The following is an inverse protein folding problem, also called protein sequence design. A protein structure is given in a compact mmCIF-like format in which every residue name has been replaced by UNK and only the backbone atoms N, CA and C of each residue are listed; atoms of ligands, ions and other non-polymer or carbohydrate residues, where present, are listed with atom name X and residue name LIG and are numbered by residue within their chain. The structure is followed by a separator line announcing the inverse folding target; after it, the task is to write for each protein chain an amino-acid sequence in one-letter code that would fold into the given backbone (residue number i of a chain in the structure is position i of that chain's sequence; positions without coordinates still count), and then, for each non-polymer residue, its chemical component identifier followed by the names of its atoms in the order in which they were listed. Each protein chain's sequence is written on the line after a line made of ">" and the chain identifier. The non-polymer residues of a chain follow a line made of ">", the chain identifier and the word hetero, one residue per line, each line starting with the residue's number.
data_IF_881346339074
#
_entry.id   IF_881346339074
#
_cell.length_a   1.000
_cell.length_b   1.000
_cell.length_c   1.000
_cell.angle_alpha   90.00
_cell.angle_beta   90.00
_cell.angle_gamma   90.00
#
_symmetry.space_group_name_H-M   'P 1'
#
loop_
_entity.id
_entity.type
_entity.pdbx_description
1 polymer ?
#
# COMPACT_ATOMS: atom_id res chain seq x y z
N UNK A 1 -0.19 8.49 5.70
CA UNK A 1 -1.56 9.28 6.16
C UNK A 1 -2.18 9.23 6.58
N UNK A 2 -2.97 10.04 7.48
CA UNK A 2 -4.44 10.36 8.57
C UNK A 2 -5.30 9.84 7.79
N UNK A 3 -5.21 10.06 5.97
CA UNK A 3 -6.49 10.45 5.58
C UNK A 3 -6.58 9.63 4.00
N UNK A 4 -6.47 8.40 4.08
CA UNK A 4 -6.38 7.34 2.61
C UNK A 4 -7.57 6.97 2.98
N UNK A 5 -8.09 6.56 4.05
CA UNK A 5 -9.33 6.02 4.92
C UNK A 5 -8.90 4.45 4.05
N UNK A 6 -7.76 4.03 4.49
CA UNK A 6 -7.41 2.26 4.13
C UNK A 6 -7.92 2.46 2.18
N UNK A 7 -7.60 3.35 1.39
CA UNK A 7 -7.42 3.31 0.07
C UNK A 7 -5.77 3.53 -0.80
N UNK A 8 -5.32 2.04 -0.39
CA UNK A 8 -3.81 3.03 -0.86
C UNK A 8 -3.71 3.20 -2.33
N UNK A 9 -4.23 2.74 -3.42
CA UNK A 9 -4.29 3.19 -4.49
C UNK A 9 -5.89 3.85 -5.15
N UNK A 10 -6.15 4.31 -5.94
CA UNK A 10 -7.62 4.47 -6.81
C UNK A 10 -6.98 4.59 -8.45
N UNK A 11 -7.69 3.40 -9.30
CA UNK A 11 -7.06 3.27 -10.84
C UNK A 11 -8.24 3.76 -11.51
N UNK A 12 -8.10 4.50 -12.61
CA UNK A 12 -8.95 4.53 -13.66
C UNK A 12 -8.17 3.84 -14.84
N UNK A 13 -9.19 3.20 -15.37
CA UNK A 13 -9.21 2.18 -16.30
C UNK A 13 -10.42 1.51 -17.37
N UNK A 14 -10.12 2.00 -18.83
CA UNK A 14 -11.67 1.55 -19.31
C UNK A 14 -12.82 1.62 -18.31
N UNK A 15 -13.11 3.03 -18.41
CA UNK A 15 -14.40 3.27 -17.60
C UNK A 15 -14.82 3.22 -16.28
N UNK A 16 -13.56 2.47 -15.47
CA UNK A 16 -14.21 1.82 -14.99
C UNK A 16 -13.11 2.88 -13.53
N UNK A 17 -13.14 2.47 -12.39
CA UNK A 17 -12.33 2.88 -11.25
C UNK A 17 -12.23 1.42 -10.15
N UNK A 18 -10.93 1.32 -10.19
CA UNK A 18 -10.47 0.50 -9.22
C UNK A 18 -10.49 1.16 -7.90
N UNK A 19 -10.48 0.48 -6.39
CA UNK A 19 -10.51 0.94 -5.03
C UNK A 19 -9.67 0.13 -5.03
N UNK A 20 -8.33 0.46 -4.59
CA UNK A 20 -7.25 -0.69 -3.97
C UNK A 20 -6.82 -0.54 -2.87
N UNK A 21 -7.06 -1.83 -1.69
CA UNK A 21 -6.27 -1.49 -0.55
C UNK A 21 -5.31 -3.19 -0.69
N UNK A 22 -3.84 -2.75 -0.13
CA UNK A 22 -3.08 -3.75 -0.06
C UNK A 22 -3.03 -3.95 1.48
N UNK A 23 -2.74 -5.30 1.74
CA UNK A 23 -2.18 -5.65 2.80
C UNK A 23 -0.84 -6.75 2.80
N UNK A 24 0.03 -6.26 2.70
CA UNK A 24 1.63 -7.11 3.10
C UNK A 24 1.83 -7.50 4.06
N UNK A 25 1.25 -9.20 4.71
CA UNK A 25 1.19 -9.39 5.96
C UNK A 25 1.92 -11.02 5.66
N UNK A 26 2.77 -11.37 6.95
CA UNK A 26 3.54 -12.66 6.84
C UNK A 26 2.37 -13.73 6.93
N UNK A 27 2.92 -14.68 6.14
CA UNK A 27 2.07 -15.76 6.00
C UNK A 27 1.56 -16.75 7.37
N UNK A 28 1.87 -16.68 8.55
CA UNK A 28 1.27 -16.95 9.18
C UNK A 28 -0.17 -16.18 10.15
N UNK A 29 -0.35 -14.80 9.27
CA UNK A 29 -1.44 -13.84 9.63
C UNK A 29 -2.72 -14.04 8.50
N UNK A 30 -3.85 -14.14 9.34
CA UNK A 30 -5.02 -14.05 8.45
C UNK A 30 -5.77 -12.69 7.93
N UNK A 31 -6.46 -12.39 7.00
CA UNK A 31 -7.25 -11.11 6.31
C UNK A 31 -8.55 -12.13 6.63
N UNK A 32 -9.03 -10.84 7.55
CA UNK A 32 -10.11 -11.10 8.24
C UNK A 32 -11.44 -10.42 7.71
N UNK A 33 -12.79 -10.70 8.30
CA UNK A 33 -14.08 -9.56 7.49
C UNK A 33 -13.73 -8.51 7.63
N UNK A 34 -12.95 -7.81 8.86
CA UNK A 34 -13.14 -6.52 8.90
C UNK A 34 -12.34 -5.69 8.06
N UNK A 35 -11.49 -6.13 7.40
CA UNK A 35 -10.76 -5.93 5.84
C UNK A 35 -11.39 -5.71 4.78
N UNK A 36 -12.23 -6.56 4.64
CA UNK A 36 -13.03 -6.55 3.40
C UNK A 36 -14.27 -5.89 3.73
N UNK A 37 -14.99 -5.21 4.90
CA UNK A 37 -15.74 -4.42 5.25
C UNK A 37 -15.28 -2.64 5.16
N UNK A 38 -13.70 -2.90 5.57
CA UNK A 38 -13.13 -1.24 6.14
C UNK A 38 -12.79 -1.06 4.02
N UNK A 39 -12.45 -2.19 3.18
CA UNK A 39 -12.30 -1.71 1.65
C UNK A 39 -13.93 -1.39 1.37
N UNK A 40 -14.57 -2.29 1.43
CA UNK A 40 -16.40 -2.02 0.95
C UNK A 40 -16.81 -0.91 1.54
N UNK A 41 -16.20 -0.11 3.04
CA UNK A 41 -17.26 1.01 3.37
C UNK A 41 -16.06 2.84 3.05
N UNK A 42 -14.89 2.27 2.50
CA UNK A 42 -14.26 3.22 1.79
C UNK A 42 -14.56 3.33 0.76
N UNK A 43 -15.04 2.17 0.16
CA UNK A 43 -15.26 2.30 -1.44
C UNK A 43 -16.95 3.44 -1.51
N UNK A 44 -17.87 3.04 -0.76
CA UNK A 44 -19.40 3.65 -0.82
C UNK A 44 -18.66 5.07 -0.58
N UNK A 45 -17.73 5.49 0.49
CA UNK A 45 -17.73 7.01 0.73
C UNK A 45 -16.94 7.51 -0.75
N UNK A 46 -15.66 6.67 -1.43
CA UNK A 46 -15.61 6.97 -2.58
C UNK A 46 -16.75 7.51 -3.45
N UNK A 47 -17.64 6.38 -3.47
CA UNK A 47 -18.46 6.66 -4.46
C UNK A 47 -19.61 8.01 -4.22
N UNK A 48 -20.06 8.28 -2.49
CA UNK A 48 -20.24 9.68 -2.33
C UNK A 48 -20.11 10.83 -2.54
N UNK A 49 -18.30 10.87 -2.74
CA UNK A 49 -17.44 11.85 -2.70
C UNK A 49 -17.32 12.40 -3.85
N UNK A 50 -17.77 11.48 -5.14
CA UNK A 50 -17.55 11.42 -6.49
C UNK A 50 -18.53 11.70 -7.44
N UNK A 51 -20.10 11.85 -6.41
CA UNK A 51 -21.60 11.71 -7.01
C UNK A 51 -21.63 13.75 -7.78
N UNK A 52 -22.54 12.76 -8.71
CA UNK A 52 -23.33 13.57 -9.50
C UNK A 52 -24.62 13.02 -8.43
N UNK A 53 -25.86 14.15 -7.48
CA UNK A 53 -26.48 13.51 -7.10
C UNK A 53 -27.33 12.45 -6.95
N UNK A 54 -27.83 11.67 -7.96
CA UNK A 54 -28.86 11.24 -8.25
C UNK A 54 -28.28 9.24 -8.42
N UNK A 55 -27.06 9.04 -8.18
CA UNK A 55 -26.48 7.58 -8.19
C UNK A 55 -26.36 7.01 -6.94
N UNK A 56 -27.22 5.68 -6.25
CA UNK A 56 -26.76 5.29 -5.40
C UNK A 56 -25.78 4.37 -5.52
N UNK A 57 -24.57 4.48 -4.42
CA UNK A 57 -23.12 3.44 -4.02
C UNK A 57 -23.56 2.21 -4.72
N UNK A 58 -24.70 1.81 -4.08
CA UNK A 58 -24.70 0.07 -4.53
C UNK A 58 -24.98 -0.47 -6.31
N UNK A 59 -25.51 1.12 -6.56
CA UNK A 59 -26.08 0.88 -8.35
C UNK A 59 -24.77 0.56 -9.04
N UNK A 60 -23.20 1.28 -8.91
CA UNK A 60 -22.55 1.33 -9.19
C UNK A 60 -20.83 0.59 -8.83
N UNK A 61 -21.39 0.21 -7.75
CA UNK A 61 -20.33 -1.05 -7.02
C UNK A 61 -20.10 -2.72 -7.73
N UNK A 62 -19.24 -2.40 -7.66
CA UNK A 62 -19.19 -4.22 -8.66
C UNK A 62 -19.29 -3.75 -10.42
N UNK A 63 -19.57 -2.78 -10.73
CA UNK A 63 -19.84 -2.74 -12.20
C UNK A 63 -19.00 -1.51 -12.96
N UNK A 64 -19.04 -0.07 -12.57
CA UNK A 64 -18.43 1.22 -12.69
C UNK A 64 -17.03 0.84 -11.52
N UNK A 65 -17.65 1.06 -10.40
CA UNK A 65 -16.78 1.30 -9.25
C UNK A 65 -16.43 -0.06 -8.76
N UNK A 66 -15.22 -0.66 -8.76
CA UNK A 66 -14.26 -1.97 -8.49
C UNK A 66 -13.59 -2.10 -7.25
N UNK A 67 -13.90 -2.36 -6.18
CA UNK A 67 -13.55 -2.45 -4.69
C UNK A 67 -12.26 -3.75 -5.16
N UNK A 68 -11.20 -3.63 -4.68
CA UNK A 68 -9.91 -4.31 -4.79
C UNK A 68 -8.91 -4.78 -3.82
N UNK A 69 -9.20 -5.89 -3.10
CA UNK A 69 -8.02 -6.24 -2.47
C UNK A 69 -6.97 -7.00 -2.44
N UNK A 70 -5.74 -6.40 -2.59
CA UNK A 70 -4.79 -7.33 -2.48
C UNK A 70 -3.83 -7.63 -1.33
N UNK A 71 -3.69 -8.89 -1.48
CA UNK A 71 -2.65 -10.02 -0.15
C UNK A 71 -1.21 -10.35 -0.59
N UNK A 72 -1.08 -10.67 0.70
CA UNK A 72 0.36 -11.88 0.42
C UNK A 72 0.05 -12.99 1.22
N UNK A 73 -1.44 -12.86 2.08
CA UNK A 73 -1.82 -13.74 2.79
C UNK A 73 -3.21 -14.42 2.36
N UNK A 74 -3.59 -15.87 3.27
CA UNK A 74 -4.92 -16.01 3.11
C UNK A 74 -6.17 -15.18 3.39
N UNK A 75 -7.30 -15.56 3.24
CA UNK A 75 -8.23 -15.09 4.06
C UNK A 75 -9.31 -16.22 4.44
N UNK A 76 -9.57 -15.86 5.54
CA UNK A 76 -10.45 -16.51 6.60
C UNK A 76 -11.71 -16.81 5.97
N UNK A 77 -12.16 -17.87 5.75
CA UNK A 77 -13.93 -18.21 5.38
C UNK A 77 -14.68 -17.27 5.48
N UNK A 78 -14.75 -16.73 6.50
CA UNK A 78 -15.52 -15.74 7.14
C UNK A 78 -15.17 -13.98 5.78
N UNK A 79 -14.35 -13.90 5.70
CA UNK A 79 -13.71 -12.89 4.89
C UNK A 79 -13.89 -13.05 3.20
N UNK A 80 -13.75 -14.50 3.05
CA UNK A 80 -14.01 -15.12 1.64
C UNK A 80 -15.15 -14.60 1.39
N UNK A 81 -16.32 -15.63 2.11
CA UNK A 81 -17.70 -15.38 2.06
C UNK A 81 -17.92 -13.86 1.93
N UNK A 82 -17.63 -12.93 2.85
CA UNK A 82 -17.83 -11.54 2.82
C UNK A 82 -17.46 -10.98 1.08
N UNK A 83 -15.88 -11.05 1.25
CA UNK A 83 -15.66 -10.63 -0.38
C UNK A 83 -16.42 -10.95 -1.75
N UNK A 84 -16.97 -12.45 -1.80
CA UNK A 84 -17.70 -12.77 -2.95
C UNK A 84 -19.42 -11.79 -2.45
N UNK A 85 -20.07 -12.03 -1.45
CA UNK A 85 -20.96 -11.26 -1.27
C UNK A 85 -20.91 -9.87 -1.29
N UNK A 86 -20.33 -9.37 -0.90
CA UNK A 86 -19.90 -8.00 -1.23
C UNK A 86 -19.08 -7.03 -2.89
N UNK A 87 -18.81 -8.29 -3.73
CA UNK A 87 -18.29 -7.90 -4.81
C UNK A 87 -16.80 -7.43 -4.90
N UNK A 88 -16.02 -7.77 -3.94
CA UNK A 88 -14.86 -7.39 -3.23
C UNK A 88 -13.97 -8.65 -4.23
N UNK A 89 -13.44 -7.87 -5.46
CA UNK A 89 -12.04 -9.05 -5.73
C UNK A 89 -11.12 -8.98 -5.05
N UNK A 90 -10.51 -10.41 -4.96
CA UNK A 90 -9.20 -10.82 -4.14
C UNK A 90 -7.97 -11.02 -5.21
N UNK A 91 -7.04 -10.20 -5.24
CA UNK A 91 -6.00 -10.47 -5.55
C UNK A 91 -4.75 -11.38 -4.78
N UNK A 92 -4.63 -12.26 -4.47
CA UNK A 92 -3.60 -13.23 -3.35
C UNK A 92 -2.13 -13.04 -4.10
N UNK A 93 -1.20 -12.05 -3.77
CA UNK A 93 0.01 -11.90 -4.20
C UNK A 93 1.10 -12.84 -3.90
N UNK A 94 2.21 -13.91 -4.42
CA UNK A 94 3.22 -13.93 -3.80
C UNK A 94 3.94 -13.11 -2.61
N UNK A 95 4.39 -13.15 -1.46
CA UNK A 95 5.27 -12.88 -0.80
C UNK A 95 7.09 -12.54 -1.37
N UNK A 96 7.10 -12.03 -2.53
CA UNK A 96 8.11 -11.88 -3.14
C UNK A 96 9.73 -11.43 -2.17
N UNK A 97 10.57 -11.56 -2.49
CA UNK A 97 11.78 -10.84 -2.38
C UNK A 97 11.91 -9.25 -2.75
N UNK A 98 11.72 -8.34 -2.13
CA UNK A 98 11.95 -6.92 -3.14
C UNK A 98 13.26 -5.96 -1.74
N UNK A 99 13.58 -4.91 -2.49
CA UNK A 99 14.70 -4.13 -2.23
C UNK A 99 13.99 -3.38 -0.82
N UNK A 100 14.69 -3.59 0.16
CA UNK A 100 14.43 -2.96 1.60
C UNK A 100 15.29 -1.83 2.19
N UNK A 101 15.67 -1.87 1.55
CA UNK A 101 17.17 -1.00 2.18
C UNK A 101 17.01 0.59 1.29
N UNK A 102 16.63 1.70 2.19
CA UNK A 102 15.89 2.85 1.35
C UNK A 102 17.38 3.66 0.80
N UNK A 103 17.66 4.17 0.08
CA UNK A 103 18.79 4.88 -0.17
C UNK A 103 18.57 6.40 -0.67
N UNK A 104 18.47 7.18 0.03
CA UNK A 104 17.83 8.47 -0.10
C UNK A 104 19.04 9.58 -0.62
N UNK A 105 18.92 10.57 -1.05
CA UNK A 105 19.75 12.07 -0.73
C UNK A 105 19.05 12.90 -0.05
N UNK A 106 20.22 13.54 0.95
CA UNK A 106 20.05 14.51 1.87
C UNK A 106 19.84 15.50 1.57
N UNK A 107 19.37 16.62 1.62
CA UNK A 107 19.15 18.29 1.40
C UNK A 107 20.40 18.78 1.44
N UNK A 108 21.05 18.44 2.56
CA UNK A 108 23.01 18.49 1.96
C UNK A 108 23.79 18.04 0.87
N UNK A 109 22.73 17.39 0.03
CA UNK A 109 23.41 16.06 -0.57
C UNK A 109 24.13 14.54 -0.03
N UNK A 110 24.00 14.59 0.97
CA UNK A 110 24.64 13.21 1.50
C UNK A 110 23.55 12.30 0.87
N UNK A 111 24.27 11.27 0.82
CA UNK A 111 24.05 9.70 0.38
C UNK A 111 23.74 9.08 1.55
N UNK A 112 22.52 8.69 1.89
CA UNK A 112 22.08 7.88 3.20
C UNK A 112 21.58 6.99 3.00
N UNK A 113 22.07 5.70 3.32
CA UNK A 113 20.66 4.36 3.46
C UNK A 113 20.32 4.06 5.05
N UNK A 114 19.02 3.67 4.66
CA UNK A 114 18.11 3.59 5.96
C UNK A 114 17.62 2.20 5.80
N UNK A 115 17.76 1.23 7.11
CA UNK A 115 17.31 -0.33 7.29
C UNK A 115 15.73 -0.33 7.64
N UNK A 116 15.07 -1.53 7.40
CA UNK A 116 13.65 -1.25 7.99
C UNK A 116 13.19 -0.81 9.14
N UNK A 117 14.37 -1.38 10.24
CA UNK A 117 14.07 -0.78 11.86
C UNK A 117 14.62 0.61 12.25
N UNK A 118 15.14 1.63 11.33
CA UNK A 118 15.90 2.77 11.25
C UNK A 118 14.63 3.68 12.20
N UNK A 119 15.49 4.40 12.79
CA UNK A 119 14.06 5.89 12.72
C UNK A 119 13.60 5.85 12.06
N UNK A 120 13.49 6.57 10.98
CA UNK A 120 13.28 7.78 9.61
C UNK A 120 13.02 6.47 8.62
N UNK A 121 13.08 5.68 8.34
CA UNK A 121 12.81 4.39 7.83
C UNK A 121 11.41 4.63 7.12
N UNK A 122 10.32 4.97 7.67
CA UNK A 122 8.72 5.14 7.15
C UNK A 122 8.35 6.09 6.73
N UNK A 123 9.36 7.38 7.28
CA UNK A 123 9.42 8.87 6.84
C UNK A 123 9.89 8.77 5.65
N UNK A 124 10.87 8.24 5.48
CA UNK A 124 12.03 8.48 4.21
C UNK A 124 11.14 7.96 2.67
N UNK A 125 10.91 8.61 1.73
CA UNK A 125 10.55 8.32 0.45
C UNK A 125 11.52 8.24 -0.37
N UNK A 126 11.46 7.86 -1.18
CA UNK A 126 12.21 7.22 -2.26
C UNK A 126 11.63 8.07 -3.40
N UNK A 127 12.91 8.59 -4.08
CA UNK A 127 12.41 9.78 -5.37
C UNK A 127 13.67 9.66 -6.24
N UNK A 128 13.47 8.42 -6.90
CA UNK A 128 13.72 7.75 -8.27
C UNK A 128 14.55 8.64 -9.10
N UNK A 129 13.85 9.68 -9.84
CA UNK A 129 13.85 11.47 -10.24
C UNK A 129 15.73 12.05 -9.72
N UNK A 130 15.59 11.41 -8.64
CA UNK A 130 17.03 12.52 -8.33
C UNK A 130 18.21 11.10 -7.62
N UNK A 131 17.97 10.01 -8.47
CA UNK A 131 18.63 8.85 -8.36
C UNK A 131 18.44 8.02 -7.16
N UNK A 132 17.82 8.40 -6.34
CA UNK A 132 17.26 7.54 -4.82
C UNK A 132 16.68 6.04 -5.74
N UNK A 133 16.97 5.13 -4.59
CA UNK A 133 16.60 3.73 -5.33
C UNK A 133 16.57 2.95 -3.97
N UNK A 134 15.86 1.85 -3.95
CA UNK A 134 15.72 0.58 -2.60
C UNK A 134 16.82 -0.32 -3.12
N UNK A 135 17.66 -0.62 -2.26
CA UNK A 135 18.69 -1.32 -1.88
C UNK A 135 18.66 -3.24 -1.89
N UNK A 136 19.23 -3.95 -2.12
CA UNK A 136 18.70 -5.21 -2.23
C UNK A 136 19.22 -5.82 -0.50
N UNK A 137 20.77 -5.09 -0.60
CA UNK A 137 21.55 -5.77 0.65
C UNK A 137 22.11 -4.13 0.67
N UNK A 138 22.92 -4.18 2.19
CA UNK A 138 24.02 -3.26 2.29
C UNK A 138 25.35 -3.05 1.49
N UNK A 139 25.65 -3.89 0.94
CA UNK A 139 26.84 -3.88 -0.12
C UNK A 139 26.84 -3.15 -0.95
N UNK A 140 24.91 -3.43 -1.79
CA UNK A 140 24.86 -3.06 -3.07
C UNK A 140 24.70 -0.85 -2.72
N UNK A 141 23.76 -0.84 -1.43
CA UNK A 141 24.00 0.67 -1.01
C UNK A 141 25.07 1.05 -1.08
N UNK A 142 26.18 0.68 -0.60
CA UNK A 142 27.57 1.34 -0.13
C UNK A 142 28.57 1.04 -1.49
N UNK A 143 28.36 0.12 -2.05
CA UNK A 143 29.08 0.17 -3.74
C UNK A 143 28.73 1.61 -4.61
N UNK A 144 26.89 2.12 -3.98
CA UNK A 144 26.44 2.88 -4.49
C UNK A 144 26.95 4.30 -4.35
N UNK A 145 28.05 4.18 -3.12
CA UNK A 145 28.32 5.52 -2.29
C UNK A 145 27.51 6.12 -0.80
N UNK A 146 26.55 4.85 -1.06
CA UNK A 146 25.36 5.87 0.58
C UNK A 146 26.18 5.38 1.81
N UNK A 147 26.14 5.88 2.84
CA UNK A 147 26.45 5.50 4.02
C UNK A 147 25.14 5.13 4.73
N UNK A 148 25.56 4.80 6.05
CA UNK A 148 23.96 4.35 7.04
C UNK A 148 23.69 5.48 7.44
N UNK A 149 22.40 6.01 8.05
CA UNK A 149 21.86 6.70 8.42
C UNK A 149 22.37 6.56 10.35
N UNK A 150 22.54 7.45 10.59
CA UNK A 150 23.18 7.63 12.16
C UNK A 150 21.83 7.63 13.39
N UNK A 151 22.33 7.43 14.15
CA UNK A 151 20.91 7.46 15.32
C UNK A 151 21.06 8.92 15.71
N UNK A 152 20.09 9.62 15.94
CA UNK A 152 19.65 10.50 16.89
C UNK A 152 19.41 10.11 17.80
N UNK A 153 20.70 10.62 18.52
CA UNK A 153 20.23 10.32 20.17
C UNK A 153 19.62 11.89 20.65
N UNK A 154 18.70 11.90 21.28
CA UNK A 154 18.34 13.14 21.92
C UNK A 154 18.78 13.04 23.19
N UNK A 155 19.99 14.45 23.67
CA UNK A 155 20.37 14.24 24.55
C UNK A 155 19.61 15.72 25.40
#
# INVERSE_FOLDING_TARGET
>A
GLADLGRDLIVKHSGKVYIVQCKRWSQDRVIREKHIMQLFGTTIEYCWEMRKKDIHPLDVIGKSVIPVFVTTTELSSTATRFAERLGVVVHKVPMGEYPQIKCNIGRDGEKIYHLPFDQQYNSTIIEHNRGEFNAWNVEEAEKAGYRRAQRYIYN
#
